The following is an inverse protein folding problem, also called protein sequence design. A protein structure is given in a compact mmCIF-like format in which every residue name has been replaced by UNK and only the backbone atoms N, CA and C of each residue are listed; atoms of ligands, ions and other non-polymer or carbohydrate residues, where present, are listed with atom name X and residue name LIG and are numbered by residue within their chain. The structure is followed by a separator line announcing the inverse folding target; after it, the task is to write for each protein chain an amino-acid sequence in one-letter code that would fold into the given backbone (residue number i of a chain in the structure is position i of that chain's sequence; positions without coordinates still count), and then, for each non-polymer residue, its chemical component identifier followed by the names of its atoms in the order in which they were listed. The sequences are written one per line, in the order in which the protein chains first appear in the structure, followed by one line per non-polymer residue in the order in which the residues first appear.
data_IF_362315353689
#
_entry.id   IF_362315353689
#
_cell.length_a   1.000
_cell.length_b   1.000
_cell.length_c   1.000
_cell.angle_alpha   90.00
_cell.angle_beta   90.00
_cell.angle_gamma   90.00
#
_symmetry.space_group_name_H-M   'P 1'
#
loop_
_entity.id
_entity.type
_entity.pdbx_description
1 polymer ?
#
# COMPACT_ATOMS: atom_id res chain seq x y z
N UNK A 1 6.91 18.98 -0.49
CA UNK A 1 5.48 19.63 -1.23
C UNK A 1 5.10 19.09 -2.52
N UNK A 2 5.93 19.07 -3.35
CA UNK A 2 5.78 18.67 -4.89
C UNK A 2 5.53 17.32 -5.17
N UNK A 3 6.03 16.14 -3.99
CA UNK A 3 5.88 14.66 -4.15
C UNK A 3 4.46 14.59 -3.99
N UNK A 4 4.06 15.58 -2.67
CA UNK A 4 2.50 15.09 -2.17
C UNK A 4 1.42 15.43 -2.82
N UNK A 5 1.53 16.80 -3.58
CA UNK A 5 0.59 17.25 -5.12
C UNK A 5 0.77 16.49 -6.18
N UNK A 6 1.87 15.63 -6.49
CA UNK A 6 2.26 14.90 -7.76
C UNK A 6 1.25 13.65 -7.29
N UNK A 7 1.34 12.94 -5.82
CA UNK A 7 1.09 11.91 -5.51
C UNK A 7 -0.42 11.62 -5.19
N UNK A 8 -1.16 12.63 -5.78
CA UNK A 8 -2.38 13.76 -4.77
C UNK A 8 -2.47 13.14 -2.80
N UNK A 9 -1.99 13.12 -2.57
CA UNK A 9 -1.87 12.73 -1.06
C UNK A 9 -2.92 13.24 0.10
N UNK A 10 -3.37 14.34 -0.40
CA UNK A 10 -4.45 15.53 0.24
C UNK A 10 -5.69 14.49 -0.12
N UNK A 11 -6.30 13.94 -0.78
CA UNK A 11 -7.49 13.13 -0.85
C UNK A 11 -7.49 11.86 -1.06
N UNK A 12 -6.22 11.20 -1.28
CA UNK A 12 -5.95 10.09 -1.10
C UNK A 12 -6.82 8.94 -0.41
N UNK A 13 -7.05 9.38 1.10
CA UNK A 13 -7.95 8.20 1.66
C UNK A 13 -9.78 8.55 1.44
N UNK A 14 -10.09 9.63 0.37
CA UNK A 14 -11.65 9.59 -0.08
C UNK A 14 -11.93 9.25 -1.64
N UNK A 15 -10.52 9.02 -2.48
CA UNK A 15 -10.18 9.41 -3.78
C UNK A 15 -10.26 8.17 -4.20
N UNK A 16 -8.65 7.65 -3.88
CA UNK A 16 -7.99 6.08 -3.79
C UNK A 16 -9.22 4.61 -3.63
N UNK A 17 -9.40 3.98 -4.65
CA UNK A 17 -9.78 2.94 -4.16
C UNK A 17 -9.30 2.13 -4.84
N UNK A 18 -8.41 0.87 -3.70
CA UNK A 18 -7.24 0.49 -4.06
C UNK A 18 -8.14 -0.70 -4.81
N UNK A 19 -7.19 -1.56 -6.05
CA UNK A 19 -7.69 -2.26 -6.54
C UNK A 19 -7.86 -3.69 -6.06
N UNK A 20 -8.57 -4.34 -6.22
CA UNK A 20 -9.20 -6.11 -5.53
C UNK A 20 -7.95 -6.86 -5.01
N UNK A 21 -6.84 -7.15 -5.98
CA UNK A 21 -6.09 -7.96 -6.01
C UNK A 21 -4.92 -7.12 -4.70
N UNK A 22 -4.92 -6.06 -4.41
CA UNK A 22 -4.61 -5.81 -3.16
C UNK A 22 -5.49 -5.96 -1.80
N UNK A 23 -6.81 -5.08 -1.69
CA UNK A 23 -7.33 -5.54 -0.58
C UNK A 23 -7.45 -7.63 -0.44
N UNK A 24 -7.25 -8.22 -1.41
CA UNK A 24 -6.88 -9.83 -0.92
C UNK A 24 -5.65 -10.00 -0.99
N UNK A 25 -4.75 -9.71 -1.73
CA UNK A 25 -3.63 -10.31 -1.32
C UNK A 25 -2.47 -9.96 -0.48
N UNK A 26 -2.75 -8.40 -0.50
CA UNK A 26 -1.50 -7.47 0.26
C UNK A 26 -1.42 -7.59 1.61
N UNK A 27 -0.53 -8.51 2.20
CA UNK A 27 0.18 -9.00 3.66
C UNK A 27 0.42 -8.03 4.52
N UNK A 28 -0.80 -7.42 4.49
CA UNK A 28 -0.19 -6.49 5.71
C UNK A 28 -1.33 -5.34 6.17
N UNK A 29 -1.57 -5.40 7.38
CA UNK A 29 -2.50 -4.53 8.32
C UNK A 29 -2.09 -4.12 9.16
N UNK A 30 -3.25 -3.07 10.09
CA UNK A 30 -2.86 -2.23 11.24
C UNK A 30 -3.85 -3.29 11.99
N UNK A 31 -2.82 -3.46 13.47
CA UNK A 31 -3.78 -4.36 14.66
C UNK A 31 -3.12 -3.99 15.82
N UNK A 32 -4.18 -3.22 16.65
CA UNK A 32 -4.13 -2.51 17.80
C UNK A 32 -2.72 -1.82 18.00
N UNK A 33 -2.29 -1.07 18.92
CA UNK A 33 -1.58 -0.61 19.43
C UNK A 33 -0.53 -0.56 20.33
N UNK A 34 0.66 -0.71 20.53
CA UNK A 34 1.84 -1.02 21.36
C UNK A 34 1.49 -0.79 22.89
N UNK A 35 2.72 -0.30 23.74
CA UNK A 35 2.70 -0.49 24.93
C UNK A 35 3.16 1.16 25.13
N UNK A 36 3.34 1.98 24.47
CA UNK A 36 3.35 3.57 23.81
C UNK A 36 2.21 4.36 23.18
N UNK A 37 1.25 3.47 22.74
CA UNK A 37 0.22 3.61 21.79
C UNK A 37 0.36 3.79 20.87
N UNK A 38 1.48 3.52 20.07
CA UNK A 38 1.74 3.68 18.45
C UNK A 38 0.79 2.41 17.89
N UNK A 39 0.54 2.64 17.09
CA UNK A 39 -0.12 1.69 15.43
C UNK A 39 0.58 1.01 15.23
N UNK A 40 0.49 -0.11 15.49
CA UNK A 40 0.91 -1.33 14.96
C UNK A 40 0.80 -2.32 13.45
N UNK A 41 1.92 -2.16 12.95
CA UNK A 41 1.47 -2.92 11.32
C UNK A 41 2.16 -3.86 11.03
N UNK A 42 1.12 -4.90 11.03
CA UNK A 42 1.13 -6.12 10.63
C UNK A 42 1.93 -6.71 9.02
N UNK A 43 3.05 -7.35 9.08
CA UNK A 43 3.65 -7.60 7.66
C UNK A 43 3.92 -8.86 7.94
N UNK A 44 2.86 -9.91 6.77
CA UNK A 44 3.07 -11.18 6.79
C UNK A 44 4.30 -11.77 6.17
N UNK A 45 5.40 -11.62 5.69
CA UNK A 45 6.27 -11.33 5.08
C UNK A 45 6.45 -13.08 4.24
N UNK A 46 5.97 -13.80 4.94
CA UNK A 46 6.29 -15.29 4.73
C UNK A 46 5.29 -15.96 3.29
N UNK A 47 3.93 -14.88 3.85
CA UNK A 47 2.67 -15.47 2.79
C UNK A 47 3.09 -14.41 1.56
N UNK A 48 3.86 -13.86 1.49
CA UNK A 48 3.80 -12.45 -0.04
C UNK A 48 3.98 -13.60 -1.41
N UNK A 49 3.30 -13.19 -1.81
CA UNK A 49 3.45 -13.45 -3.72
C UNK A 49 4.07 -12.54 -4.08
N UNK A 50 5.36 -12.46 -3.81
CA UNK A 50 6.57 -11.82 -4.56
C UNK A 50 6.18 -11.69 -5.66
N UNK A 51 6.33 -12.66 -6.69
CA UNK A 51 5.95 -12.49 -8.10
C UNK A 51 4.72 -11.90 -8.71
N UNK A 52 3.51 -12.70 -8.07
CA UNK A 52 2.38 -12.37 -8.30
C UNK A 52 2.01 -10.36 -7.81
N UNK A 53 2.84 -9.83 -6.80
CA UNK A 53 2.38 -8.39 -6.22
C UNK A 53 3.77 -7.94 -7.30
N UNK A 54 4.73 -8.46 -7.56
CA UNK A 54 5.60 -7.21 -8.70
C UNK A 54 5.14 -7.56 -9.49
N UNK A 55 4.60 -8.20 -10.59
CA UNK A 55 3.67 -8.11 -11.48
C UNK A 55 2.69 -7.05 -12.03
N UNK A 56 2.04 -6.95 -10.81
CA UNK A 56 0.51 -6.40 -10.66
C UNK A 56 1.38 -4.98 -9.84
N UNK A 57 2.43 -4.44 -9.51
CA UNK A 57 2.79 -3.45 -9.22
C UNK A 57 3.17 -2.40 -10.91
N UNK A 58 3.72 -2.93 -11.54
CA UNK A 58 3.87 -2.67 -12.39
C UNK A 58 2.66 -1.93 -14.07
N UNK A 59 1.86 -2.68 -13.51
CA UNK A 59 0.27 -2.53 -14.29
C UNK A 59 -0.12 -1.08 -13.73
N UNK A 60 0.16 -0.79 -12.42
CA UNK A 60 -0.22 0.38 -11.85
C UNK A 60 0.04 1.68 -12.43
N UNK A 61 -0.59 2.68 -12.66
CA UNK A 61 -0.07 4.39 -13.33
C UNK A 61 0.96 4.58 -12.31
N UNK A 62 0.82 4.47 -11.01
CA UNK A 62 1.80 5.00 -10.02
C UNK A 62 3.26 4.86 -10.23
N UNK A 63 3.07 3.73 -10.14
CA UNK A 63 4.93 3.22 -10.40
C UNK A 63 5.02 3.34 -11.72
N UNK A 64 4.47 3.43 -12.65
CA UNK A 64 5.24 3.37 -13.98
C UNK A 64 6.33 5.16 -14.03
N UNK A 65 5.63 5.99 -12.90
CA UNK A 65 6.45 7.37 -12.89
C UNK A 65 7.60 7.02 -12.35
N UNK A 66 8.02 5.67 -11.64
CA UNK A 66 9.01 5.41 -10.92
C UNK A 66 10.74 5.01 -11.87
N UNK A 67 10.47 4.69 -12.93
CA UNK A 67 11.20 4.26 -13.99
C UNK A 67 11.29 5.22 -14.98
#
# INVERSE_FOLDING_TARGET
MAWRKEMQIDTMLTDYKPPEVLVKYAATSFICFDKEGSIVRHVDCGRIDIKGTYTFYRILPVFRKLE
#
